data_IF_210126619502
#
_entry.id   IF_210126619502
#
_cell.length_a   1.000
_cell.length_b   1.000
_cell.length_c   1.000
_cell.angle_alpha   90.00
_cell.angle_beta   90.00
_cell.angle_gamma   90.00
#
_symmetry.space_group_name_H-M   'P 1'
#
loop_
_entity.id
_entity.type
_entity.pdbx_description
1 polymer ?
#
# COMPACT_ATOMS: atom_id res chain seq x y z
N UNK A 1 -5.78 -25.95 35.90
CA UNK A 1 -6.54 -26.72 34.70
C UNK A 1 -5.48 -27.39 34.07
N UNK A 2 -6.00 -28.71 33.95
CA UNK A 2 -5.11 -30.02 33.02
C UNK A 2 -5.77 -29.51 31.60
N UNK A 3 -5.08 -28.80 31.16
CA UNK A 3 -5.18 -29.49 29.52
C UNK A 3 -4.38 -30.38 28.46
N UNK A 4 -4.56 -30.78 27.81
CA UNK A 4 -4.40 -31.75 26.84
C UNK A 4 -4.13 -31.46 25.05
N UNK A 5 -2.92 -31.62 24.60
CA UNK A 5 -2.50 -31.34 23.46
C UNK A 5 -3.53 -32.15 22.42
N UNK A 6 -4.23 -31.70 21.63
CA UNK A 6 -5.36 -32.58 20.56
C UNK A 6 -4.54 -33.48 20.01
N UNK A 7 -3.52 -33.65 19.42
CA UNK A 7 -2.39 -34.04 18.53
C UNK A 7 -2.18 -35.12 19.19
N UNK A 8 -1.15 -34.73 20.57
CA UNK A 8 0.23 -36.28 20.66
C UNK A 8 -0.43 -36.15 22.05
N UNK A 9 -1.61 -35.57 22.93
CA UNK A 9 -1.69 -36.54 23.87
C UNK A 9 -0.94 -35.79 25.36
N UNK A 10 -0.38 -35.34 25.16
CA UNK A 10 0.79 -34.10 26.04
C UNK A 10 -0.22 -33.87 27.27
N UNK A 11 0.08 -33.53 28.23
CA UNK A 11 -0.59 -32.49 29.32
C UNK A 11 -0.04 -31.85 29.85
N UNK A 12 -0.56 -30.79 30.37
CA UNK A 12 -0.06 -29.31 30.52
C UNK A 12 -0.80 -28.94 31.75
N UNK A 13 -0.15 -28.23 33.02
CA UNK A 13 -0.92 -27.64 33.74
C UNK A 13 -0.65 -26.28 33.67
N UNK A 14 -1.50 -25.29 33.35
CA UNK A 14 -2.08 -24.15 32.97
C UNK A 14 -2.99 -23.13 34.61
N UNK A 15 -2.60 -22.24 35.06
CA UNK A 15 -3.26 -21.12 35.60
C UNK A 15 -4.91 -21.39 35.02
N UNK A 16 -6.13 -21.41 36.15
CA UNK A 16 -7.39 -21.22 35.04
C UNK A 16 -7.61 -20.20 34.20
N UNK A 17 -7.07 -18.70 34.34
CA UNK A 17 -6.84 -17.23 33.79
C UNK A 17 -6.31 -17.26 32.46
N UNK A 18 -6.21 -18.98 31.97
CA UNK A 18 -5.36 -18.94 30.57
C UNK A 18 -6.16 -19.82 29.63
N UNK A 19 -7.75 -20.19 30.54
CA UNK A 19 -8.71 -20.68 29.72
C UNK A 19 -9.05 -19.97 28.33
N UNK A 20 -9.33 -20.28 27.02
CA UNK A 20 -9.19 -19.97 25.93
C UNK A 20 -8.63 -19.32 25.28
N UNK A 21 -6.94 -19.10 26.10
CA UNK A 21 -5.92 -19.26 25.26
C UNK A 21 -4.86 -19.60 23.84
N UNK A 22 -4.34 -19.04 23.40
CA UNK A 22 -3.50 -19.96 22.51
C UNK A 22 -2.18 -20.56 23.08
N UNK A 23 -2.28 -21.57 23.18
CA UNK A 23 -0.88 -22.31 23.75
C UNK A 23 0.29 -23.36 22.55
N UNK A 24 1.12 -23.25 22.72
CA UNK A 24 1.44 -24.52 21.66
C UNK A 24 2.50 -25.24 22.67
N UNK A 25 1.78 -26.79 21.91
CA UNK A 25 2.65 -27.97 22.33
C UNK A 25 4.22 -27.95 22.52
N UNK A 26 4.58 -28.14 24.06
CA UNK A 26 6.48 -28.42 24.07
C UNK A 26 6.44 -29.71 23.02
N UNK A 27 5.98 -30.68 22.92
CA UNK A 27 6.62 -32.20 22.20
C UNK A 27 6.52 -31.76 20.60
N UNK A 28 4.78 -31.54 20.55
CA UNK A 28 4.96 -31.18 18.66
C UNK A 28 4.87 -29.80 18.63
N UNK A 29 5.38 -29.09 18.90
CA UNK A 29 5.18 -27.52 18.36
C UNK A 29 3.84 -27.07 17.76
N UNK A 30 2.68 -27.84 18.12
CA UNK A 30 1.08 -27.28 17.44
C UNK A 30 0.81 -26.60 18.38
N UNK A 31 0.13 -25.11 17.68
CA UNK A 31 -0.61 -24.20 18.45
C UNK A 31 -2.08 -24.74 18.74
N UNK A 32 -3.02 -24.73 19.57
CA UNK A 32 -4.13 -25.38 20.32
C UNK A 32 -4.70 -23.82 21.08
N UNK A 33 -6.12 -24.35 21.14
CA UNK A 33 -6.68 -23.35 22.43
C UNK A 33 -6.68 -23.88 23.39
N UNK A 34 -6.24 -23.53 24.78
CA UNK A 34 -6.08 -24.50 25.93
C UNK A 34 -7.64 -24.10 26.49
N UNK A 35 -8.27 -25.96 26.57
CA UNK A 35 -9.78 -26.14 27.02
C UNK A 35 -9.28 -26.90 27.99
N UNK A 36 -10.42 -27.18 29.16
CA UNK A 36 -10.07 -28.16 30.18
C UNK A 36 -10.01 -29.29 30.01
N UNK A 37 -9.41 -30.41 30.27
CA UNK A 37 -9.77 -31.74 30.36
C UNK A 37 -11.28 -31.87 30.58
N UNK A 38 -12.25 -32.35 29.69
CA UNK A 38 -13.54 -32.97 29.63
C UNK A 38 -14.24 -31.85 29.10
N UNK A 39 -14.27 -30.39 28.71
CA UNK A 39 -14.82 -29.88 27.70
C UNK A 39 -14.97 -30.51 26.47
N UNK A 40 -16.15 -31.23 25.84
CA UNK A 40 -15.86 -31.31 24.11
C UNK A 40 -15.86 -30.00 23.64
N UNK A 41 -15.38 -30.05 22.47
CA UNK A 41 -15.38 -28.90 21.63
C UNK A 41 -16.18 -29.57 20.71
N UNK A 42 -17.06 -28.39 19.81
CA UNK A 42 -17.92 -28.81 19.17
C UNK A 42 -17.10 -29.26 17.51
N UNK A 43 -17.27 -30.72 17.73
CA UNK A 43 -16.58 -31.39 16.65
C UNK A 43 -17.00 -31.00 15.24
N UNK A 44 -15.91 -30.35 14.71
CA UNK A 44 -16.30 -30.55 12.66
C UNK A 44 -16.88 -31.55 12.25
N UNK A 45 -17.52 -31.29 11.09
CA UNK A 45 -18.74 -32.15 10.51
C UNK A 45 -17.69 -32.79 9.31
N UNK A 46 -18.10 -34.56 10.51
CA UNK A 46 -17.78 -35.52 9.31
C UNK A 46 -18.91 -36.02 8.51
N UNK A 47 -18.71 -36.37 7.66
CA UNK A 47 -19.46 -36.20 6.48
C UNK A 47 -20.36 -37.96 6.48
N UNK A 48 -21.62 -37.90 7.01
CA UNK A 48 -21.94 -39.53 7.27
C UNK A 48 -22.98 -39.98 6.01
N UNK A 49 -22.82 -40.61 5.12
CA UNK A 49 -23.43 -40.82 4.05
C UNK A 49 -24.40 -42.01 4.19
N UNK A 50 -25.23 -42.01 5.84
CA UNK A 50 -26.60 -43.03 6.11
C UNK A 50 -27.37 -42.11 6.34
N UNK A 51 -27.43 -40.50 6.30
CA UNK A 51 -28.65 -39.85 6.60
C UNK A 51 -29.22 -39.31 5.47
N UNK A 52 -28.94 -39.96 3.94
CA UNK A 52 -29.69 -39.69 2.64
C UNK A 52 -30.56 -40.80 2.35
N UNK A 53 -30.68 -41.62 2.88
CA UNK A 53 -31.87 -42.81 3.39
C UNK A 53 -32.97 -42.55 3.78
N UNK A 54 -32.62 -41.69 5.39
CA UNK A 54 -34.28 -41.73 5.63
C UNK A 54 -34.51 -40.18 5.33
N UNK A 55 -34.34 -39.66 4.44
CA UNK A 55 -34.75 -38.37 4.22
C UNK A 55 -35.84 -38.51 2.66
N UNK A 56 -35.74 -39.57 1.95
CA UNK A 56 -36.20 -40.10 1.12
C UNK A 56 -37.41 -40.45 0.73
N UNK A 57 -37.46 -41.29 2.03
CA UNK A 57 -38.89 -42.08 2.83
C UNK A 57 -39.82 -41.44 3.43
N UNK A 58 -39.18 -39.78 3.85
CA UNK A 58 -40.37 -39.38 5.15
C UNK A 58 -40.96 -38.17 3.59
N UNK A 59 -40.19 -37.94 2.27
CA UNK A 59 -40.76 -36.88 1.29
C UNK A 59 -41.58 -37.69 0.68
N UNK A 60 -41.65 -39.08 0.52
CA UNK A 60 -42.54 -39.71 0.21
C UNK A 60 -43.52 -39.95 0.99
N UNK A 61 -44.00 -40.25 1.96
CA UNK A 61 -45.13 -40.36 3.05
C UNK A 61 -45.85 -39.08 2.73
N UNK A 62 -45.39 -37.96 2.65
CA UNK A 62 -45.92 -36.69 3.41
C UNK A 62 -46.31 -36.77 1.99
N UNK A 63 -45.75 -36.66 0.94
CA UNK A 63 -46.66 -36.71 -0.26
C UNK A 63 -48.00 -37.31 -0.72
N UNK A 64 -47.79 -38.65 -0.30
CA UNK A 64 -48.91 -39.58 -0.49
C UNK A 64 -50.27 -39.33 0.42
N UNK A 65 -49.74 -38.62 1.86
CA UNK A 65 -51.09 -38.04 2.74
C UNK A 65 -51.63 -36.86 2.32
N UNK A 66 -51.00 -35.68 1.37
CA UNK A 66 -51.02 -34.61 0.70
C UNK A 66 -52.05 -35.14 -0.19
N UNK A 67 -51.60 -35.99 -1.26
CA UNK A 67 -52.53 -36.62 -2.33
C UNK A 67 -54.02 -37.58 -2.34
N UNK A 68 -54.26 -38.03 -0.70
CA UNK A 68 -55.39 -38.34 -0.58
C UNK A 68 -56.52 -37.63 0.51
N UNK A 69 -55.82 -36.10 0.86
CA UNK A 69 -56.75 -35.60 1.78
C UNK A 69 -57.20 -34.07 0.54
N UNK A 70 -57.31 -34.27 -0.34
CA UNK A 70 -57.55 -33.31 -1.27
C UNK A 70 -58.94 -33.04 -1.53
N UNK A 71 -60.00 -33.79 -1.46
CA UNK A 71 -61.26 -34.15 -1.28
C UNK A 71 -62.40 -33.67 -0.79
N UNK A 72 -63.32 -32.26 -1.04
CA UNK A 72 -64.07 -32.03 -0.29
C UNK A 72 -64.17 -31.47 0.95
N UNK A 73 -65.40 -30.71 1.42
CA UNK A 73 -65.14 -29.08 1.57
C UNK A 73 -65.49 -28.31 2.64
N UNK A 74 -65.55 -27.01 2.80
CA UNK A 74 -65.94 -26.12 3.50
C UNK A 74 -65.91 -26.33 5.22
N UNK A 75 -64.93 -25.60 5.87
CA UNK A 75 -65.07 -25.22 7.32
C UNK A 75 -64.37 -24.05 7.31
N UNK A 76 -65.60 -23.05 7.92
CA UNK A 76 -65.57 -21.60 8.47
C UNK A 76 -64.48 -21.90 9.41
N UNK A 77 -63.13 -20.74 9.08
CA UNK A 77 -62.57 -20.40 10.49
C UNK A 77 -62.34 -18.70 10.61
N UNK A 78 -62.38 -18.81 12.19
CA UNK A 78 -62.77 -17.58 12.24
C UNK A 78 -61.11 -16.71 11.92
N UNK A 79 -61.21 -15.70 11.66
CA UNK A 79 -59.83 -15.21 11.32
C UNK A 79 -59.06 -14.49 12.94
N UNK A 80 -58.40 -14.67 13.50
CA UNK A 80 -57.58 -14.44 14.64
C UNK A 80 -56.69 -13.38 14.29
N UNK A 81 -56.61 -12.00 14.46
CA UNK A 81 -55.75 -11.18 13.75
C UNK A 81 -54.48 -11.65 14.52
N UNK A 82 -53.25 -11.63 13.53
CA UNK A 82 -52.06 -11.48 13.59
C UNK A 82 -51.75 -9.89 15.02
N UNK A 83 -51.32 -10.19 15.81
CA UNK A 83 -50.36 -9.64 16.55
C UNK A 83 -49.56 -8.87 15.94
N UNK A 84 -50.09 -7.30 15.48
CA UNK A 84 -48.49 -6.58 15.15
C UNK A 84 -47.63 -6.68 16.13
N UNK A 85 -46.46 -7.73 15.45
CA UNK A 85 -45.14 -7.22 16.48
C UNK A 85 -44.60 -6.39 15.86
N UNK A 86 -44.93 -4.73 16.66
CA UNK A 86 -44.39 -3.28 16.42
C UNK A 86 -42.76 -3.69 16.36
N UNK A 87 -42.15 -3.87 14.73
CA UNK A 87 -40.86 -4.16 14.38
C UNK A 87 -40.31 -2.59 15.27
N UNK A 88 -39.74 -2.50 16.12
CA UNK A 88 -39.07 -1.00 16.59
C UNK A 88 -38.04 -1.43 15.38
N UNK A 89 -38.09 -0.16 14.82
CA UNK A 89 -37.08 0.44 13.85
C UNK A 89 -35.54 0.93 14.84
N UNK A 90 -34.96 -0.76 14.16
CA UNK A 90 -33.45 -0.44 14.73
C UNK A 90 -33.09 0.79 13.67
N UNK A 91 -32.58 2.04 14.57
CA UNK A 91 -32.28 3.14 14.33
C UNK A 91 -30.54 2.87 13.23
N UNK A 92 -30.91 3.31 12.37
CA UNK A 92 -30.15 2.98 11.02
C UNK A 92 -28.74 3.45 11.83
N UNK A 93 -27.58 2.94 11.21
CA UNK A 93 -26.72 3.12 11.63
C UNK A 93 -25.86 4.25 10.75
N UNK A 94 -25.75 5.41 11.25
CA UNK A 94 -25.63 6.77 10.17
C UNK A 94 -24.08 6.58 9.84
N UNK A 95 -23.38 5.35 10.34
CA UNK A 95 -21.52 5.63 10.36
C UNK A 95 -20.99 3.98 9.42
N UNK A 96 -22.46 3.29 9.61
CA UNK A 96 -21.65 1.88 9.66
C UNK A 96 -22.20 1.57 8.04
N UNK A 97 -22.12 0.18 7.66
CA UNK A 97 -22.32 -0.26 6.20
C UNK A 97 -23.74 0.65 5.68
N UNK A 98 -24.68 0.25 6.37
CA UNK A 98 -25.89 1.16 5.93
C UNK A 98 -25.91 2.22 5.77
N UNK A 99 -24.99 3.65 6.33
CA UNK A 99 -24.80 4.96 5.84
C UNK A 99 -24.98 5.44 4.69
N UNK A 100 -25.92 6.37 4.27
CA UNK A 100 -26.21 6.81 3.20
C UNK A 100 -24.60 7.43 2.13
N UNK A 101 -23.57 7.47 3.21
CA UNK A 101 -22.24 7.84 2.36
C UNK A 101 -21.58 6.45 1.65
N UNK A 102 -21.67 5.53 2.31
CA UNK A 102 -21.01 4.18 2.41
C UNK A 102 -21.72 3.73 1.05
N UNK A 103 -23.32 3.91 0.70
CA UNK A 103 -24.19 3.29 -0.29
C UNK A 103 -23.91 4.32 -1.55
N UNK A 104 -23.89 5.63 -1.38
CA UNK A 104 -22.92 6.27 -2.49
C UNK A 104 -21.63 5.46 -2.94
N UNK A 105 -20.77 5.60 -2.52
CA UNK A 105 -19.77 4.95 -2.46
C UNK A 105 -19.60 3.44 -3.20
N UNK A 106 -20.68 2.61 -2.45
CA UNK A 106 -21.00 1.08 -3.38
C UNK A 106 -21.36 1.23 -4.67
N UNK A 107 -22.32 2.38 -4.77
CA UNK A 107 -22.85 3.15 -5.82
C UNK A 107 -21.87 3.15 -7.18
N UNK A 108 -20.85 4.45 -7.03
CA UNK A 108 -19.79 4.41 -7.41
C UNK A 108 -19.33 3.67 -8.01
N UNK A 109 -18.86 2.29 -6.99
CA UNK A 109 -18.32 0.94 -7.66
C UNK A 109 -19.12 0.48 -8.56
N UNK A 110 -20.25 0.06 -8.85
CA UNK A 110 -21.07 -0.20 -9.35
C UNK A 110 -21.17 0.20 -10.67
N UNK A 111 -21.61 1.49 -10.89
CA UNK A 111 -21.45 2.36 -11.95
C UNK A 111 -20.28 1.99 -12.98
N UNK A 112 -18.84 2.34 -12.43
CA UNK A 112 -18.08 2.34 -12.79
C UNK A 112 -17.65 0.78 -12.93
N UNK A 113 -18.16 -0.35 -12.65
CA UNK A 113 -18.11 -1.84 -13.17
C UNK A 113 -19.03 -1.92 -14.37
N UNK A 114 -19.81 -1.62 -14.24
CA UNK A 114 -21.13 -0.96 -15.41
C UNK A 114 -20.57 -0.42 -16.87
N UNK A 115 -19.30 0.70 -16.54
CA UNK A 115 -18.95 1.29 -17.17
C UNK A 115 -19.62 2.50 -17.49
N UNK A 116 -21.04 3.07 -16.65
CA UNK A 116 -21.97 3.86 -17.04
C UNK A 116 -21.08 5.18 -16.87
N UNK A 117 -20.97 5.89 -18.07
CA UNK A 117 -20.13 7.15 -17.75
C UNK A 117 -20.45 8.19 -17.46
N UNK A 118 -22.26 8.89 -17.80
CA UNK A 118 -22.52 9.22 -17.45
C UNK A 118 -23.60 9.57 -15.94
N UNK A 119 -23.66 8.55 -15.20
CA UNK A 119 -23.81 8.26 -14.17
C UNK A 119 -23.05 8.69 -13.19
N UNK A 120 -21.83 8.21 -13.70
CA UNK A 120 -20.42 8.34 -12.25
C UNK A 120 -20.17 10.46 -12.71
N UNK A 121 -20.41 10.37 -14.06
CA UNK A 121 -20.18 12.07 -14.02
C UNK A 121 -20.92 12.69 -13.58
N UNK A 122 -22.07 12.62 -13.08
CA UNK A 122 -22.81 13.19 -12.46
C UNK A 122 -22.96 13.06 -10.81
N UNK A 123 -22.08 12.29 -10.37
CA UNK A 123 -21.88 11.92 -9.23
C UNK A 123 -19.96 12.32 -8.64
N UNK A 124 -19.66 13.16 -9.45
CA UNK A 124 -17.94 13.26 -9.17
C UNK A 124 -18.08 14.72 -9.20
N UNK A 125 -17.45 15.59 -8.54
CA UNK A 125 -16.96 16.92 -7.87
C UNK A 125 -15.74 17.27 -8.89
N UNK A 126 -15.65 18.35 -10.14
CA UNK A 126 -14.73 18.40 -10.85
C UNK A 126 -13.64 19.82 -10.26
N UNK A 127 -14.40 20.70 -9.76
CA UNK A 127 -13.66 21.51 -9.46
C UNK A 127 -12.89 21.42 -7.84
N UNK A 128 -13.39 20.50 -7.14
CA UNK A 128 -12.24 19.78 -5.71
C UNK A 128 -10.98 18.82 -6.52
N UNK A 129 -11.51 18.34 -7.56
CA UNK A 129 -10.44 17.33 -8.64
C UNK A 129 -9.48 18.51 -8.91
N UNK A 130 -9.71 19.21 -9.88
CA UNK A 130 -9.14 19.80 -10.58
C UNK A 130 -8.12 20.94 -9.85
N UNK A 131 -8.81 21.20 -8.49
CA UNK A 131 -8.13 22.48 -7.73
C UNK A 131 -6.95 21.71 -6.87
N UNK A 132 -7.10 20.53 -6.77
CA UNK A 132 -6.04 19.43 -5.85
C UNK A 132 -4.85 19.35 -6.94
N UNK A 133 -5.13 19.09 -8.06
CA UNK A 133 -4.31 19.05 -9.58
C UNK A 133 -3.73 19.80 -9.97
N UNK A 134 -4.16 21.45 -9.71
CA UNK A 134 -3.16 22.37 -10.16
C UNK A 134 -3.05 22.72 -8.99
N UNK A 135 -3.04 22.93 -7.77
CA UNK A 135 -2.40 23.86 -6.46
C UNK A 135 -0.74 23.09 -6.12
N UNK A 136 -0.29 21.67 -7.24
CA UNK A 136 0.40 21.39 -6.65
C UNK A 136 0.47 20.64 -4.80
N UNK A 137 -0.67 20.23 -5.11
CA UNK A 137 -0.95 19.53 -3.63
C UNK A 137 -0.30 18.24 -3.96
N UNK A 138 1.18 17.92 -3.70
CA UNK A 138 1.73 16.72 -4.23
C UNK A 138 2.11 16.39 -2.39
N UNK A 139 1.67 16.97 -1.80
CA UNK A 139 1.19 16.56 -0.28
C UNK A 139 -0.08 15.53 0.28
N UNK A 140 -0.35 14.30 0.90
CA UNK A 140 -1.11 13.46 1.43
C UNK A 140 -2.57 14.68 1.41
N UNK A 141 -4.02 13.90 0.79
CA UNK A 141 -4.73 14.79 1.23
C UNK A 141 -5.10 14.87 2.77
N UNK A 142 -5.42 16.28 3.22
CA UNK A 142 -5.31 16.08 4.62
C UNK A 142 -6.15 14.92 5.50
N UNK A 143 -5.26 14.41 6.06
CA UNK A 143 -5.56 13.12 7.35
C UNK A 143 -5.67 14.27 8.47
N UNK A 144 -6.99 13.88 8.83
CA UNK A 144 -7.43 15.07 10.53
C UNK A 144 -6.47 14.33 11.61
N UNK A 145 -5.45 14.30 11.17
CA UNK A 145 -4.61 13.97 12.40
C UNK A 145 -2.93 14.03 12.46
N UNK A 146 -2.58 15.05 11.05
CA UNK A 146 -1.32 15.56 10.72
C UNK A 146 -1.46 16.79 11.13
N UNK A 147 -2.71 17.25 11.15
CA UNK A 147 -3.12 18.77 10.94
C UNK A 147 -2.40 19.35 12.32
N UNK A 148 -2.52 18.94 13.27
CA UNK A 148 -1.87 19.25 14.87
C UNK A 148 -0.49 20.08 14.76
N UNK A 149 0.20 19.21 14.04
CA UNK A 149 2.13 19.88 14.03
C UNK A 149 2.32 20.90 13.37
N UNK A 150 1.42 20.77 11.95
CA UNK A 150 1.58 22.15 10.69
C UNK A 150 0.95 22.87 11.22
N UNK A 151 0.02 23.09 12.12
CA UNK A 151 -1.05 24.56 12.78
C UNK A 151 0.29 24.75 13.86
N UNK A 152 0.68 24.13 14.66
CA UNK A 152 1.59 24.50 15.88
C UNK A 152 2.70 25.31 15.48
N UNK A 153 3.21 24.67 14.34
CA UNK A 153 4.55 25.15 13.63
C UNK A 153 4.20 26.18 12.44
N UNK A 154 2.97 26.68 12.02
CA UNK A 154 2.60 26.94 11.25
C UNK A 154 2.45 28.93 12.18
N UNK A 155 1.68 28.93 13.35
CA UNK A 155 1.08 29.59 14.42
C UNK A 155 2.50 29.88 14.99
N UNK A 156 3.47 28.58 15.10
CA UNK A 156 4.53 29.46 15.79
C UNK A 156 5.76 30.23 14.96
N UNK A 157 5.66 29.98 13.72
CA UNK A 157 6.02 30.86 12.77
C UNK A 157 5.80 32.23 12.73
N UNK A 158 4.23 32.55 12.21
CA UNK A 158 3.48 33.31 12.66
C UNK A 158 3.61 34.70 13.60
N UNK A 159 3.73 34.02 14.69
CA UNK A 159 4.15 34.67 15.62
C UNK A 159 5.54 35.32 16.10
N UNK A 160 6.65 34.02 15.67
CA UNK A 160 7.77 34.73 15.18
C UNK A 160 8.32 35.97 13.99
N UNK A 161 7.27 36.23 13.20
CA UNK A 161 7.25 37.11 11.76
C UNK A 161 6.37 38.37 12.58
N UNK A 162 5.52 37.81 13.47
CA UNK A 162 5.06 39.15 14.24
C UNK A 162 5.72 39.89 15.05
N UNK A 163 6.91 39.10 15.81
CA UNK A 163 7.75 39.83 16.47
C UNK A 163 9.01 40.53 16.06
N UNK A 164 9.28 39.98 14.85
CA UNK A 164 10.29 40.25 14.02
C UNK A 164 9.77 41.65 13.21
N UNK A 165 8.46 42.22 13.01
CA UNK A 165 8.15 43.49 12.57
C UNK A 165 7.70 43.38 11.11
N UNK A 166 7.68 41.58 10.30
CA UNK A 166 7.86 41.41 8.90
C UNK A 166 5.81 42.20 8.66
N UNK A 167 5.75 42.48 7.65
CA UNK A 167 4.66 42.59 7.13
C UNK A 167 4.03 41.61 6.49
N UNK A 168 2.81 40.97 7.22
CA UNK A 168 1.91 39.67 7.30
C UNK A 168 2.05 39.12 5.63
N UNK A 169 2.38 38.21 4.93
CA UNK A 169 2.33 37.99 3.87
C UNK A 169 1.02 37.88 3.24
N UNK A 170 0.83 38.53 2.31
CA UNK A 170 -0.55 38.42 1.52
C UNK A 170 -0.48 36.90 1.37
N UNK A 171 -1.57 36.48 1.90
CA UNK A 171 -2.26 34.90 2.21
C UNK A 171 -2.32 35.02 0.67
N UNK A 172 -1.82 34.05 -0.33
CA UNK A 172 -1.58 33.21 -1.65
C UNK A 172 -3.45 33.79 -2.18
N UNK A 173 -3.48 34.25 -3.06
CA UNK A 173 -5.22 34.36 -3.71
C UNK A 173 -5.82 32.86 -3.16
N UNK A 174 -6.46 32.51 -2.28
CA UNK A 174 -7.46 31.50 -2.39
C UNK A 174 -8.39 31.53 -3.68
N UNK A 175 -8.11 31.15 -5.19
CA UNK A 175 -8.63 31.50 -5.90
C UNK A 175 -10.14 30.95 -5.90
N UNK A 176 -10.81 30.51 -5.43
CA UNK A 176 -11.65 29.91 -5.52
C UNK A 176 -12.86 30.11 -7.40
N UNK A 177 -12.30 31.32 -7.73
CA UNK A 177 -12.58 31.57 -8.42
C UNK A 177 -12.00 30.94 -10.24
N UNK A 178 -10.78 29.92 -9.53
CA UNK A 178 -9.88 29.62 -10.71
C UNK A 178 -10.92 28.36 -11.28
N UNK A 179 -11.69 27.82 -11.06
CA UNK A 179 -12.38 26.57 -11.82
C UNK A 179 -13.61 26.95 -12.43
N UNK A 180 -13.98 28.42 -11.90
CA UNK A 180 -15.23 29.11 -12.69
C UNK A 180 -14.79 29.82 -13.73
N UNK A 181 -13.65 30.33 -14.09
CA UNK A 181 -12.54 31.06 -15.11
C UNK A 181 -12.42 29.86 -16.06
N UNK A 182 -12.06 28.98 -15.98
CA UNK A 182 -12.23 27.51 -16.80
C UNK A 182 -13.28 27.62 -17.56
N UNK A 183 -13.01 27.47 -19.01
CA UNK A 183 -14.20 27.50 -20.41
C UNK A 183 -14.61 26.03 -20.07
N UNK A 184 -16.09 26.28 -20.28
CA UNK A 184 -17.64 25.62 -20.03
C UNK A 184 -16.64 23.87 -21.02
N UNK A 185 -16.23 24.14 -21.83
CA UNK A 185 -15.87 22.84 -22.90
C UNK A 185 -14.17 22.31 -22.30
N UNK A 186 -13.39 23.13 -21.78
CA UNK A 186 -12.55 22.90 -21.36
C UNK A 186 -12.90 21.88 -19.50
N UNK A 187 -13.80 23.00 -18.82
CA UNK A 187 -14.58 21.78 -17.74
C UNK A 187 -14.91 20.51 -18.21
N UNK A 188 -15.64 20.35 -19.22
CA UNK A 188 -16.37 19.26 -19.68
C UNK A 188 -14.98 17.80 -20.42
N UNK A 189 -14.30 18.73 -20.63
CA UNK A 189 -12.84 17.99 -21.37
C UNK A 189 -12.37 17.15 -19.79
N UNK A 190 -12.12 18.12 -19.00
CA UNK A 190 -10.77 17.59 -17.79
C UNK A 190 -11.93 16.67 -17.13
N UNK A 191 -13.03 16.80 -16.81
CA UNK A 191 -14.07 15.85 -16.30
C UNK A 191 -14.41 14.71 -17.14
N UNK A 192 -14.48 14.42 -18.18
CA UNK A 192 -14.40 13.55 -18.85
C UNK A 192 -13.00 12.75 -18.92
N UNK A 193 -11.90 13.03 -18.94
CA UNK A 193 -10.63 12.77 -18.18
C UNK A 193 -10.45 11.81 -17.22
N UNK A 194 -10.97 12.99 -16.36
CA UNK A 194 -11.30 12.12 -15.14
C UNK A 194 -12.09 11.11 -14.93
N UNK A 195 -13.18 10.82 -15.56
CA UNK A 195 -13.93 9.71 -15.70
C UNK A 195 -13.55 8.64 -16.35
N UNK A 196 -12.54 8.75 -17.32
CA UNK A 196 -12.38 7.60 -18.27
C UNK A 196 -11.27 6.97 -17.29
N UNK A 197 -10.25 7.95 -16.60
CA UNK A 197 -9.31 7.62 -15.77
C UNK A 197 -10.10 6.35 -14.54
N UNK A 198 -11.00 6.75 -13.83
CA UNK A 198 -11.98 6.31 -13.08
C UNK A 198 -12.39 5.10 -13.59
N UNK A 199 -12.92 4.89 -14.78
CA UNK A 199 -13.45 3.92 -15.66
C UNK A 199 -12.21 2.68 -15.69
N UNK A 200 -11.23 3.12 -15.72
CA UNK A 200 -9.76 2.36 -16.33
C UNK A 200 -8.60 1.95 -15.07
N UNK A 201 -9.06 2.52 -13.97
CA UNK A 201 -8.76 2.32 -12.57
C UNK A 201 -9.02 0.95 -12.24
N UNK A 202 -7.86 0.41 -12.15
CA UNK A 202 -8.45 -1.51 -11.53
C UNK A 202 -8.58 -1.23 -9.94
N UNK A 203 -8.29 -0.06 -9.58
CA UNK A 203 -8.81 -0.04 -7.66
C UNK A 203 -10.55 -0.19 -7.82
N UNK A 204 -10.87 0.14 -8.44
CA UNK A 204 -12.34 0.06 -8.32
C UNK A 204 -13.14 -0.67 -9.30
N UNK A 205 -12.60 -0.71 -10.78
CA UNK A 205 -13.14 -1.76 -11.67
C UNK A 205 -13.01 -2.92 -11.35
N UNK A 206 -12.41 -3.59 -10.79
CA UNK A 206 -11.84 -5.01 -10.72
C UNK A 206 -12.88 -5.70 -8.78
N UNK A 207 -12.37 -4.76 -8.20
CA UNK A 207 -12.71 -5.14 -6.73
C UNK A 207 -14.12 -4.90 -6.46
N UNK A 208 -14.91 -5.21 -5.32
CA UNK A 208 -15.98 -4.87 -5.00
C UNK A 208 -16.42 -4.83 -3.69
N UNK A 209 -17.22 -4.01 -3.09
CA UNK A 209 -17.09 -3.58 -1.51
C UNK A 209 -17.61 -4.79 -0.63
N UNK A 210 -17.19 -4.95 0.31
CA UNK A 210 -18.26 -5.95 1.45
C UNK A 210 -18.24 -5.61 2.77
N UNK A 211 -17.68 -4.62 3.05
CA UNK A 211 -17.99 -3.92 4.01
C UNK A 211 -17.07 -2.33 4.03
N UNK A 212 -17.61 -1.60 5.14
CA UNK A 212 -17.07 0.07 4.98
C UNK A 212 -18.08 1.09 5.92
N UNK A 213 -17.24 1.79 6.41
CA UNK A 213 -18.05 2.87 7.80
C UNK A 213 -17.37 4.43 7.10
N UNK A 214 -17.92 5.24 7.96
CA UNK A 214 -17.44 6.55 7.50
C UNK A 214 -16.49 6.67 8.60
N UNK A 215 -15.30 7.42 8.35
CA UNK A 215 -14.45 7.90 9.24
C UNK A 215 -14.77 9.23 9.84
N UNK A 216 -15.18 10.41 8.97
CA UNK A 216 -15.20 11.90 9.26
C UNK A 216 -16.36 12.16 8.84
N UNK A 217 -16.93 12.98 9.00
CA UNK A 217 -17.94 13.97 8.46
C UNK A 217 -18.18 15.21 9.32
N UNK A 218 -17.76 16.38 8.19
CA UNK A 218 -17.32 17.68 8.44
C UNK A 218 -18.56 18.36 7.44
N UNK A 219 -19.85 18.61 7.71
CA UNK A 219 -20.17 19.48 7.21
C UNK A 219 -20.58 19.39 5.61
N UNK A 220 -19.96 19.52 5.59
CA UNK A 220 -19.64 19.82 3.44
C UNK A 220 -18.26 18.54 3.23
N UNK A 221 -17.84 18.16 4.04
CA UNK A 221 -16.98 17.08 3.59
C UNK A 221 -17.14 15.47 4.48
N UNK A 222 -17.21 14.73 3.64
CA UNK A 222 -17.17 13.13 4.38
C UNK A 222 -15.81 12.55 3.69
N UNK A 223 -15.19 11.81 4.44
CA UNK A 223 -14.71 10.32 4.60
C UNK A 223 -15.37 9.28 4.56
N UNK A 224 -15.26 8.21 3.70
CA UNK A 224 -15.89 6.61 3.70
C UNK A 224 -14.64 6.22 3.41
N UNK A 225 -14.69 4.60 4.29
CA UNK A 225 -13.15 3.81 3.95
C UNK A 225 -14.36 2.53 3.73
N UNK A 226 -13.66 1.78 2.63
CA UNK A 226 -14.56 0.40 1.72
C UNK A 226 -13.37 -0.61 2.26
N UNK A 227 -14.16 -1.46 2.89
CA UNK A 227 -13.43 -2.80 2.35
C UNK A 227 -13.67 -3.64 1.24
N UNK A 228 -12.95 -4.16 0.07
CA UNK A 228 -12.76 -4.77 -1.18
C UNK A 228 -12.60 -6.00 -1.35
N UNK A 229 -13.17 -6.89 -1.99
CA UNK A 229 -12.41 -7.91 -2.21
C UNK A 229 -12.23 -7.88 -3.75
N UNK A 230 -11.60 -8.94 -4.58
CA UNK A 230 -11.39 -9.07 -5.59
C UNK A 230 -12.33 -9.56 -6.37
N UNK A 231 -12.95 -9.17 -7.68
CA UNK A 231 -14.05 -9.63 -8.46
C UNK A 231 -14.04 -11.01 -8.79
N UNK A 232 -13.04 -11.33 -9.52
CA UNK A 232 -12.59 -12.78 -9.64
C UNK A 232 -11.65 -13.75 -9.52
N UNK A 233 -10.58 -13.19 -9.21
CA UNK A 233 -9.36 -13.54 -8.03
C UNK A 233 -9.82 -13.43 -6.76
N UNK A 234 -10.47 -14.67 -6.15
CA UNK A 234 -10.95 -14.69 -4.46
C UNK A 234 -9.28 -14.70 -3.66
N UNK A 235 -8.73 -15.16 -4.36
CA UNK A 235 -6.84 -15.63 -3.53
C UNK A 235 -6.12 -14.19 -3.66
N UNK A 236 -6.58 -13.34 -3.94
CA UNK A 236 -6.23 -11.76 -3.53
C UNK A 236 -6.63 -11.79 -2.07
N UNK A 237 -5.58 -10.93 -1.97
CA UNK A 237 -5.90 -10.23 -0.23
C UNK A 237 -6.77 -9.05 -0.68
N UNK A 238 -7.69 -8.97 0.39
CA UNK A 238 -8.70 -7.61 0.68
C UNK A 238 -7.97 -6.55 0.92
N UNK A 239 -8.53 -5.29 0.22
CA UNK A 239 -7.82 -3.99 0.07
C UNK A 239 -8.98 -2.72 0.58
N UNK A 240 -8.26 -2.25 1.21
CA UNK A 240 -9.06 -0.64 1.78
C UNK A 240 -9.10 0.13 0.56
N UNK A 241 -9.97 0.99 0.14
CA UNK A 241 -9.85 2.17 -0.17
C UNK A 241 -10.63 3.45 0.21
N UNK A 242 -10.06 4.20 0.37
CA UNK A 242 -10.74 5.48 0.85
C UNK A 242 -11.11 6.52 -0.41
N UNK A 243 -12.51 7.24 -0.03
CA UNK A 243 -13.69 8.06 -0.49
C UNK A 243 -13.57 9.50 0.28
N UNK A 244 -13.57 10.37 -0.56
CA UNK A 244 -13.62 11.60 0.10
C UNK A 244 -14.98 12.38 -0.96
N UNK A 245 -15.93 12.75 0.10
CA UNK A 245 -17.24 13.65 -0.64
C UNK A 245 -17.37 14.58 -0.17
N UNK A 246 -17.91 15.58 -1.14
CA UNK A 246 -17.87 17.13 -0.76
C UNK A 246 -19.36 17.28 -1.40
N UNK A 247 -20.09 18.05 -0.44
CA UNK A 247 -21.16 18.42 -0.63
C UNK A 247 -21.55 19.96 -1.66
N UNK A 248 -22.30 19.84 -2.43
CA UNK A 248 -22.41 21.19 -3.65
C UNK A 248 -23.99 20.80 -4.22
N UNK A 249 -24.75 22.01 -4.26
CA UNK A 249 -25.64 21.92 -4.39
C UNK A 249 -26.58 21.36 -3.94
N UNK A 250 -26.35 20.57 -2.76
CA UNK A 250 -27.12 19.89 -1.89
C UNK A 250 -27.17 18.11 -2.05
N UNK A 251 -26.00 18.01 -3.11
CA UNK A 251 -26.00 16.43 -3.03
C UNK A 251 -24.57 16.01 -2.81
N UNK A 252 -23.82 14.64 -2.85
CA UNK A 252 -22.83 14.74 -2.34
C UNK A 252 -21.93 14.14 -3.55
N UNK A 253 -20.79 14.53 -3.98
CA UNK A 253 -20.26 14.21 -5.08
C UNK A 253 -18.72 13.96 -4.64
N UNK A 254 -18.06 12.49 -5.20
CA UNK A 254 -16.97 12.22 -4.67
C UNK A 254 -15.69 13.17 -5.29
N UNK A 255 -14.77 13.68 -4.60
CA UNK A 255 -13.39 14.30 -5.55
C UNK A 255 -12.31 13.52 -5.15
N UNK A 256 -11.86 12.62 -4.45
CA UNK A 256 -10.85 11.94 -4.13
C UNK A 256 -11.33 10.10 -3.82
N UNK A 257 -10.76 9.35 -4.40
CA UNK A 257 -10.16 8.11 -4.15
C UNK A 257 -8.65 7.53 -4.31
N UNK A 258 -8.47 7.00 -3.11
CA UNK A 258 -7.45 6.20 -3.46
C UNK A 258 -7.57 4.97 -2.62
N UNK A 259 -6.16 3.94 -2.66
CA UNK A 259 -6.11 2.85 -1.49
C UNK A 259 -5.78 3.62 -0.46
N UNK A 260 -6.06 3.05 0.30
CA UNK A 260 -5.98 3.02 1.94
C UNK A 260 -4.72 1.81 2.72
N UNK A 261 -4.71 2.41 3.41
CA UNK A 261 -3.46 1.26 4.07
C UNK A 261 -3.79 1.10 5.58
N UNK A 262 -4.43 0.61 6.22
CA UNK A 262 -4.47 0.19 7.65
C UNK A 262 -3.39 0.41 7.90
N UNK A 263 -3.58 0.85 9.59
CA UNK A 263 -2.41 1.15 10.15
C UNK A 263 -1.63 -0.15 10.97
N UNK A 264 -2.33 -1.47 10.65
CA UNK A 264 -2.01 -2.93 10.66
C UNK A 264 -0.90 -2.97 9.49
N UNK A 265 -1.75 -3.06 7.95
CA UNK A 265 -0.80 -2.71 7.08
C UNK A 265 0.78 -2.10 6.66
N UNK A 266 0.08 -0.97 7.55
CA UNK A 266 1.25 0.01 7.59
C UNK A 266 2.75 -0.52 8.32
N UNK A 267 1.93 -0.78 9.67
CA UNK A 267 3.13 -1.60 10.65
C UNK A 267 3.48 -2.81 10.31
N UNK A 268 3.14 -3.87 9.57
CA UNK A 268 3.50 -4.80 9.16
C UNK A 268 4.34 -4.66 8.25
N UNK A 269 4.31 -3.74 7.15
CA UNK A 269 5.13 -3.13 6.14
C UNK A 269 6.58 -2.47 6.92
N UNK A 270 6.49 -1.82 8.01
CA UNK A 270 7.68 -0.84 8.48
C UNK A 270 8.51 -1.84 9.26
N UNK A 271 7.62 -3.36 9.70
CA UNK A 271 8.04 -4.39 10.25
C UNK A 271 8.96 -5.15 9.56
N UNK A 272 8.54 -5.49 8.16
CA UNK A 272 9.54 -5.79 7.09
C UNK A 272 10.23 -5.15 6.63
N UNK A 273 10.16 -4.02 6.50
CA UNK A 273 11.24 -3.35 6.33
C UNK A 273 12.18 -2.91 7.02
N UNK A 274 12.20 -2.57 8.59
CA UNK A 274 13.05 -2.80 9.69
C UNK A 274 14.10 -4.14 9.72
N UNK A 275 13.50 -5.06 9.15
CA UNK A 275 14.31 -6.39 9.33
C UNK A 275 15.03 -6.70 7.87
N UNK A 276 15.43 -5.31 6.91
CA UNK A 276 15.79 -5.84 5.03
C UNK A 276 17.09 -5.39 5.41
N UNK A 277 17.27 -4.23 5.93
CA UNK A 277 18.63 -3.85 5.95
C UNK A 277 19.40 -3.51 7.82
N UNK A 278 20.58 -3.81 7.45
CA UNK A 278 21.88 -4.27 8.61
C UNK A 278 22.42 -2.97 8.22
N UNK A 279 23.59 -2.27 9.64
CA UNK A 279 23.93 -1.51 9.53
C UNK A 279 24.75 -2.05 9.33
N UNK A 280 26.69 -2.25 9.47
CA UNK A 280 27.92 -3.21 9.31
C UNK A 280 28.88 -2.15 8.91
N UNK A 281 29.99 -2.94 9.84
CA UNK A 281 31.06 -1.78 10.61
C UNK A 281 32.23 -3.24 9.30
N UNK A 282 32.63 -2.52 8.11
CA UNK A 282 33.45 -3.73 7.87
C UNK A 282 34.76 -3.46 8.92
N UNK A 283 35.84 -4.80 7.60
CA UNK A 283 37.06 -4.34 8.28
C UNK A 283 38.23 -2.95 8.51
N UNK A 284 38.00 -2.53 7.36
CA UNK A 284 38.45 -0.82 7.33
C UNK A 284 38.05 -0.05 8.23
N UNK A 285 37.03 0.02 9.08
CA UNK A 285 36.39 0.32 9.92
C UNK A 285 35.03 1.41 9.40
N UNK A 286 34.80 0.97 7.94
CA UNK A 286 33.99 2.03 7.39
C UNK A 286 32.79 1.50 7.79
N UNK A 287 31.32 1.94 7.58
CA UNK A 287 30.14 1.75 8.17
C UNK A 287 29.41 1.81 7.09
N UNK A 288 29.01 0.51 6.42
CA UNK A 288 27.76 0.79 5.39
C UNK A 288 26.32 0.06 5.75
N UNK A 289 25.33 0.24 5.19
CA UNK A 289 24.46 -0.36 5.21
C UNK A 289 23.73 -1.45 4.12
N UNK A 290 23.89 -3.05 4.24
CA UNK A 290 23.46 -3.69 3.90
C UNK A 290 22.27 -3.84 3.46
N UNK A 291 21.73 -4.41 2.75
CA UNK A 291 20.00 -4.99 2.16
C UNK A 291 20.21 -6.52 2.42
N UNK A 292 19.27 -7.03 2.35
CA UNK A 292 18.60 -8.75 1.68
C UNK A 292 19.12 -8.66 0.42
N UNK A 293 19.97 -9.67 0.06
CA UNK A 293 20.10 -9.96 -1.67
C UNK A 293 18.92 -11.12 -2.17
N UNK A 294 18.01 -10.40 -3.06
CA UNK A 294 16.88 -10.78 -3.98
C UNK A 294 16.84 -10.70 -5.04
N UNK A 295 16.02 -11.36 -5.79
CA UNK A 295 14.93 -10.60 -6.82
C UNK A 295 14.02 -9.74 -6.56
N UNK A 296 14.02 -8.71 -7.66
CA UNK A 296 12.69 -7.73 -7.17
C UNK A 296 11.93 -7.61 -8.31
N UNK A 297 10.71 -7.69 -8.27
CA UNK A 297 9.74 -7.52 -9.44
C UNK A 297 9.77 -6.43 -9.72
N UNK A 298 9.28 -6.22 -11.18
CA UNK A 298 8.87 -4.86 -11.67
C UNK A 298 7.77 -4.14 -10.67
N UNK A 299 8.37 -2.89 -10.92
CA UNK A 299 7.12 -1.70 -10.54
C UNK A 299 5.63 -2.13 -11.24
N UNK A 300 4.47 -1.90 -10.68
CA UNK A 300 3.00 -2.56 -10.97
C UNK A 300 2.95 -1.76 -12.17
N UNK A 301 3.35 -0.21 -12.40
CA UNK A 301 3.31 0.75 -13.23
C UNK A 301 4.40 0.49 -14.46
N UNK A 302 5.03 -0.47 -14.50
CA UNK A 302 6.00 -0.47 -15.80
C UNK A 302 4.88 -1.29 -16.45
N UNK A 303 4.76 -0.76 -18.02
CA UNK A 303 4.21 -1.35 -19.13
C UNK A 303 4.84 -2.59 -19.55
N UNK A 304 4.05 -3.77 -20.05
CA UNK A 304 4.68 -4.97 -20.47
C UNK A 304 5.59 -4.57 -21.68
N UNK A 305 5.59 -3.63 -22.69
CA UNK A 305 6.41 -3.76 -23.23
C UNK A 305 7.63 -3.15 -22.72
N UNK A 306 7.35 -2.04 -22.01
CA UNK A 306 8.77 -1.44 -21.44
C UNK A 306 9.65 -2.78 -20.65
N UNK A 307 8.68 -3.48 -19.56
CA UNK A 307 9.33 -4.96 -19.37
C UNK A 307 10.37 -5.80 -20.24
N UNK A 308 9.90 -5.98 -21.64
CA UNK A 308 10.51 -6.94 -22.75
C UNK A 308 11.39 -6.27 -23.45
N UNK A 309 11.72 -4.27 -23.57
CA UNK A 309 12.69 -3.56 -23.38
C UNK A 309 13.92 -3.54 -22.62
N UNK A 310 13.50 -3.45 -21.58
CA UNK A 310 14.10 -3.65 -20.22
C UNK A 310 15.20 -4.86 -20.62
N UNK A 311 14.68 -6.17 -20.25
CA UNK A 311 14.90 -7.58 -20.29
C UNK A 311 16.19 -7.60 -21.25
N UNK A 312 15.51 -7.37 -22.39
CA UNK A 312 16.48 -6.74 -23.70
C UNK A 312 17.41 -6.30 -23.77
N UNK A 313 17.70 -5.08 -22.84
CA UNK A 313 18.85 -4.32 -22.92
C UNK A 313 19.63 -4.51 -21.48
N UNK A 314 18.95 -5.17 -20.54
CA UNK A 314 20.31 -5.74 -19.71
C UNK A 314 20.37 -7.45 -20.06
N UNK A 315 19.81 -8.45 -20.76
CA UNK A 315 20.58 -9.49 -21.58
C UNK A 315 21.94 -8.81 -22.04
N UNK A 316 21.77 -7.88 -23.07
CA UNK A 316 22.57 -7.12 -23.77
C UNK A 316 23.88 -6.36 -22.86
N UNK A 317 23.67 -5.82 -22.05
CA UNK A 317 24.19 -5.34 -20.95
C UNK A 317 25.66 -6.09 -20.79
N UNK A 318 25.01 -7.34 -20.23
CA UNK A 318 26.16 -8.55 -19.45
C UNK A 318 26.68 -9.50 -20.40
N UNK A 319 26.41 -9.29 -21.17
CA UNK A 319 27.03 -10.20 -23.06
C UNK A 319 28.21 -9.95 -23.06
N UNK A 320 29.21 -10.83 -22.66
CA UNK A 320 30.84 -10.40 -22.56
C UNK A 320 31.37 -10.29 -24.22
N UNK A 321 30.47 -11.17 -24.87
CA UNK A 321 31.06 -11.69 -26.22
C UNK A 321 30.69 -10.41 -27.29
N UNK A 322 29.24 -9.75 -26.95
CA UNK A 322 28.80 -8.63 -27.59
C UNK A 322 29.75 -7.37 -27.55
N UNK A 323 29.72 -6.44 -28.65
CA UNK A 323 30.93 -5.51 -29.28
C UNK A 323 30.11 -4.46 -27.96
N UNK A 324 31.60 -3.78 -27.95
CA UNK A 324 31.47 -2.72 -26.72
C UNK A 324 30.48 -1.78 -27.38
N UNK A 325 30.50 -1.04 -28.44
CA UNK A 325 29.12 -0.25 -28.67
C UNK A 325 27.36 -0.99 -28.87
N UNK A 326 27.65 -2.26 -28.76
CA UNK A 326 26.12 -2.68 -28.67
C UNK A 326 25.71 -2.75 -27.18
N UNK A 327 27.47 -2.70 -26.32
CA UNK A 327 26.81 -2.32 -24.22
C UNK A 327 27.04 -1.50 -24.46
N UNK A 328 27.44 -0.28 -24.64
CA UNK A 328 27.13 1.23 -24.75
C UNK A 328 25.83 1.48 -24.84
N UNK A 329 25.36 1.00 -26.07
CA UNK A 329 23.92 1.29 -26.43
C UNK A 329 22.74 1.16 -25.31
N UNK A 330 23.37 -0.36 -24.87
CA UNK A 330 22.49 -0.81 -24.10
C UNK A 330 22.05 0.12 -23.09
N UNK A 331 23.44 0.73 -22.13
CA UNK A 331 23.96 0.88 -20.96
C UNK A 331 22.59 1.94 -21.38
N UNK A 332 22.50 3.00 -22.39
CA UNK A 332 22.25 4.47 -22.09
C UNK A 332 21.05 3.81 -22.48
N UNK A 333 20.53 2.93 -23.40
CA UNK A 333 19.04 2.62 -22.99
C UNK A 333 18.41 2.52 -21.82
N UNK A 334 19.07 1.80 -21.01
CA UNK A 334 18.81 1.78 -19.62
C UNK A 334 18.43 2.96 -18.54
N UNK A 335 19.87 3.64 -19.01
CA UNK A 335 19.84 5.22 -18.69
C UNK A 335 18.89 6.08 -18.80
N UNK A 336 18.44 5.74 -19.71
CA UNK A 336 17.33 6.89 -20.45
C UNK A 336 15.88 6.15 -19.91
N UNK A 337 15.73 5.09 -19.98
CA UNK A 337 14.70 4.52 -19.10
C UNK A 337 14.52 4.84 -17.88
N UNK A 338 15.50 4.61 -16.76
CA UNK A 338 15.63 5.67 -15.97
C UNK A 338 15.18 4.83 -14.32
N UNK A 339 14.09 5.24 -13.57
CA UNK A 339 13.75 4.60 -12.64
C UNK A 339 13.34 2.86 -12.96
N UNK A 340 12.38 2.51 -14.03
CA UNK A 340 11.45 0.96 -13.94
C UNK A 340 12.79 0.04 -14.58
N UNK A 341 14.17 0.69 -14.92
CA UNK A 341 15.27 -0.36 -15.09
C UNK A 341 15.37 -0.54 -14.07
N UNK A 342 15.11 -0.48 -12.78
CA UNK A 342 16.47 -0.56 -11.37
C UNK A 342 16.07 -1.87 -11.27
N UNK A 343 14.40 -2.66 -10.69
CA UNK A 343 14.54 -3.62 -10.36
C UNK A 343 14.97 -4.75 -11.42
N UNK A 344 14.95 -4.79 -12.56
CA UNK A 344 15.41 -5.75 -12.99
C UNK A 344 16.81 -5.80 -13.07
N UNK A 345 17.59 -4.66 -13.39
CA UNK A 345 19.08 -4.22 -13.29
C UNK A 345 19.65 -5.34 -11.81
N UNK A 346 19.11 -4.69 -10.70
CA UNK A 346 19.15 -5.21 -8.93
C UNK A 346 18.78 -6.59 -9.02
N UNK A 347 17.70 -7.62 -9.91
CA UNK A 347 17.57 -8.47 -10.20
C UNK A 347 18.64 -9.33 -10.29
N UNK A 348 19.17 -9.25 -11.87
CA UNK A 348 20.82 -9.25 -12.03
C UNK A 348 22.02 -9.65 -10.74
N UNK A 349 21.86 -8.35 -9.97
CA UNK A 349 22.67 -8.97 -9.18
C UNK A 349 22.50 -9.49 -8.48
N UNK A 350 21.28 -10.19 -7.94
CA UNK A 350 20.95 -11.08 -6.88
C UNK A 350 21.13 -12.73 -7.53
N UNK A 351 20.77 -12.94 -9.10
CA UNK A 351 20.86 -14.01 -9.95
C UNK A 351 22.06 -14.07 -10.47
N UNK A 352 23.03 -13.20 -10.76
CA UNK A 352 24.35 -13.43 -11.39
C UNK A 352 25.07 -13.76 -10.24
N UNK A 353 26.11 -15.10 -9.89
CA UNK A 353 26.92 -15.57 -8.80
C UNK A 353 28.17 -14.74 -9.19
N UNK A 354 28.81 -14.60 -7.88
CA UNK A 354 29.88 -13.55 -7.88
C UNK A 354 31.19 -14.55 -7.37
N UNK A 355 31.50 -15.56 -8.42
CA UNK A 355 32.53 -17.00 -8.29
C UNK A 355 33.27 -17.18 -9.29
N UNK A 356 33.07 -16.14 -10.41
CA UNK A 356 34.27 -16.03 -11.56
C UNK A 356 34.41 -14.94 -11.70
N UNK A 357 35.86 -14.37 -12.36
CA UNK A 357 36.14 -13.55 -12.96
C UNK A 357 34.84 -12.65 -13.99
N UNK A 358 34.40 -13.45 -14.71
CA UNK A 358 33.06 -12.93 -15.74
C UNK A 358 31.92 -12.83 -15.26
N UNK A 359 32.00 -13.12 -13.67
CA UNK A 359 31.07 -12.63 -13.58
C UNK A 359 30.89 -11.63 -12.88
N UNK A 360 32.03 -11.66 -11.90
CA UNK A 360 32.36 -10.37 -11.09
C UNK A 360 32.47 -8.62 -12.18
N UNK A 361 32.95 -9.07 -13.87
CA UNK A 361 32.72 -7.92 -14.67
C UNK A 361 31.34 -7.74 -15.00
N UNK A 362 30.85 -9.33 -15.17
CA UNK A 362 29.04 -8.80 -15.69
C UNK A 362 28.55 -7.88 -14.50
N UNK A 363 28.46 -8.48 -13.20
CA UNK A 363 27.95 -7.41 -12.31
C UNK A 363 28.73 -6.12 -12.19
N UNK A 364 29.84 -5.62 -12.18
CA UNK A 364 30.52 -4.32 -12.96
C UNK A 364 29.68 -3.90 -13.25
N UNK A 365 29.42 -4.28 -14.57
CA UNK A 365 28.90 -3.76 -15.72
C UNK A 365 27.32 -3.03 -15.31
N UNK A 366 26.69 -4.13 -14.46
CA UNK A 366 25.22 -3.86 -13.94
C UNK A 366 25.57 -2.45 -12.96
N UNK A 367 26.82 -2.84 -12.15
CA UNK A 367 26.71 -2.21 -11.18
C UNK A 367 27.04 -0.46 -11.49
N UNK A 368 28.26 -0.55 -12.64
CA UNK A 368 28.15 1.23 -13.30
C UNK A 368 26.66 1.64 -13.89
N UNK A 369 25.66 1.07 -14.07
CA UNK A 369 24.21 1.17 -15.28
C UNK A 369 23.39 1.89 -14.06
N UNK A 370 23.75 1.21 -13.07
CA UNK A 370 22.46 1.41 -11.66
C UNK A 370 23.48 2.49 -11.40
N UNK A 371 24.19 2.94 -11.01
CA UNK A 371 25.36 4.12 -10.60
C UNK A 371 25.07 5.33 -11.75
N UNK A 372 25.02 5.14 -13.04
CA UNK A 372 24.55 6.08 -13.95
C UNK A 372 23.16 6.61 -13.64
N UNK A 373 22.23 5.66 -13.58
CA UNK A 373 20.81 6.07 -13.50
C UNK A 373 20.72 6.67 -11.64
N UNK A 374 21.27 6.15 -10.74
CA UNK A 374 20.88 6.82 -9.79
C UNK A 374 21.98 7.71 -8.56
N UNK A 375 22.91 7.66 -9.49
CA UNK A 375 24.41 8.88 -9.15
C UNK A 375 24.84 7.97 -7.42
N UNK A 376 24.00 6.72 -7.43
CA UNK A 376 24.79 6.23 -5.66
C UNK A 376 26.11 5.43 -5.99
N UNK A 377 26.80 5.42 -5.54
CA UNK A 377 27.96 4.92 -5.31
C UNK A 377 28.22 3.88 -4.12
N UNK A 378 28.81 2.39 -4.45
CA UNK A 378 28.64 1.39 -3.49
C UNK A 378 30.34 1.25 -3.29
N UNK A 379 30.50 0.56 -2.86
CA UNK A 379 31.92 -0.01 -2.03
C UNK A 379 32.40 -1.38 -3.20
N UNK A 380 31.28 -1.58 -4.21
CA UNK A 380 31.68 -2.70 -5.23
C UNK A 380 32.80 -2.55 -5.99
N UNK A 381 33.76 -3.38 -6.22
CA UNK A 381 34.90 -3.05 -7.12
C UNK A 381 35.20 -4.56 -7.45
N UNK A 382 35.48 -4.88 -9.03
CA UNK A 382 35.83 -5.99 -9.79
C UNK A 382 36.58 -6.98 -9.28
N UNK A 383 37.96 -6.30 -8.96
CA UNK A 383 38.95 -7.17 -8.92
C UNK A 383 39.68 -6.38 -7.50
N UNK A 384 40.52 -7.47 -6.77
CA UNK A 384 41.76 -7.09 -5.81
C UNK A 384 42.53 -6.30 -5.98
N UNK A 385 43.47 -6.06 -7.25
CA UNK A 385 43.76 -5.34 -7.34
C UNK A 385 43.79 -3.86 -7.60
N UNK A 386 42.28 -3.59 -7.59
CA UNK A 386 41.23 -2.68 -7.75
C UNK A 386 41.09 -2.20 -6.32
N UNK A 387 41.69 -3.07 -5.06
CA UNK A 387 41.30 -2.68 -3.53
C UNK A 387 39.94 -3.31 -3.20
N UNK A 388 39.19 -4.29 -3.66
CA UNK A 388 38.12 -5.10 -3.71
C UNK A 388 38.68 -6.33 -2.68
N UNK A 389 38.51 -6.34 -1.44
CA UNK A 389 38.16 -7.72 -0.61
C UNK A 389 36.85 -8.51 -1.28
N UNK A 390 36.78 -9.96 -1.09
CA UNK A 390 35.65 -10.62 -1.26
C UNK A 390 34.34 -9.79 -0.11
N UNK A 391 34.68 -9.58 0.83
CA UNK A 391 34.17 -8.73 1.75
C UNK A 391 33.40 -7.42 1.19
N UNK A 392 34.03 -6.47 0.56
CA UNK A 392 33.68 -5.34 0.03
C UNK A 392 32.82 -5.69 -0.86
N UNK A 393 32.91 -6.85 -1.89
CA UNK A 393 32.51 -7.31 -3.20
C UNK A 393 31.00 -7.85 -2.67
N UNK A 394 30.71 -8.70 -1.49
CA UNK A 394 29.68 -8.90 -1.23
C UNK A 394 28.81 -7.85 -0.60
N UNK A 395 29.50 -7.27 -0.10
CA UNK A 395 29.13 -5.84 0.90
C UNK A 395 28.55 -5.28 -0.35
N UNK A 396 29.05 -5.15 -1.16
CA UNK A 396 28.56 -3.59 -2.07
C UNK A 396 27.47 -4.00 -3.27
N UNK A 397 27.54 -5.29 -3.10
CA UNK A 397 25.98 -5.84 -3.66
C UNK A 397 25.09 -5.61 -2.63
N UNK A 398 25.00 -6.00 -1.84
CA UNK A 398 24.34 -5.99 -0.45
C UNK A 398 23.78 -4.59 -0.33
N UNK A 399 24.66 -3.00 -0.40
CA UNK A 399 24.36 -2.18 -0.19
C UNK A 399 23.61 -1.43 -1.11
N UNK A 400 23.54 -1.91 -2.66
CA UNK A 400 22.31 -1.59 -3.55
C UNK A 400 20.94 -1.65 -3.08
N UNK A 401 20.80 -3.34 -2.42
CA UNK A 401 19.72 -3.59 -2.29
C UNK A 401 19.25 -2.69 -0.61
N UNK A 402 20.30 -2.48 0.09
CA UNK A 402 19.78 -1.36 1.44
C UNK A 402 19.80 -0.10 0.99
N UNK A 403 20.06 0.54 -0.58
CA UNK A 403 19.69 1.82 -1.14
C UNK A 403 18.17 1.68 -1.61
N UNK A 404 17.96 0.30 -2.34
CA UNK A 404 16.51 -0.18 -2.91
C UNK A 404 15.55 0.30 -1.94
N UNK A 405 16.08 -0.66 -0.78
CA UNK A 405 14.30 -0.32 0.60
C UNK A 405 14.34 0.41 1.07
N UNK A 406 15.51 1.44 1.10
CA UNK A 406 14.98 2.82 2.04
C UNK A 406 14.72 3.65 0.72
N UNK A 407 15.42 4.19 -0.41
CA UNK A 407 15.32 5.64 -1.35
C UNK A 407 14.84 4.97 -2.31
N UNK A 408 14.06 3.89 -2.88
CA UNK A 408 13.87 3.48 -3.97
C UNK A 408 12.56 4.19 -4.59
N UNK A 409 11.22 4.22 -3.66
CA UNK A 409 10.46 4.75 -3.46
C UNK A 409 9.79 6.52 -3.76
N UNK A 410 11.74 6.94 -3.55
CA UNK A 410 11.17 8.36 -3.71
C UNK A 410 12.38 9.03 -4.23
N UNK A 411 12.97 8.13 -4.82
CA UNK A 411 14.00 8.45 -5.80
C UNK A 411 13.65 9.31 -6.90
N UNK A 412 12.20 9.52 -7.53
CA UNK A 412 11.61 10.33 -8.24
C UNK A 412 11.48 11.64 -7.70
N UNK A 413 11.10 11.61 -6.49
CA UNK A 413 10.69 13.03 -5.26
C UNK A 413 11.69 13.70 -5.24
N UNK A 414 13.24 13.76 -6.08
CA UNK A 414 14.34 13.84 -5.24
C UNK A 414 15.53 15.10 -6.58
N UNK A 415 15.00 15.00 -7.78
CA UNK A 415 15.21 16.31 -8.58
C UNK A 415 15.24 17.70 -7.64
N UNK A 416 14.58 17.76 -6.74
CA UNK A 416 14.34 18.81 -6.18
C UNK A 416 15.19 18.60 -4.69
N UNK A 417 15.27 17.73 -4.29
CA UNK A 417 15.32 17.54 -2.29
C UNK A 417 16.75 17.11 -2.51
N UNK A 418 17.79 17.75 -3.76
CA UNK A 418 19.22 17.16 -3.47
C UNK A 418 19.79 18.40 -2.91
N UNK A 419 19.68 19.08 -2.26
CA UNK A 419 19.52 20.44 -0.99
C UNK A 419 19.55 19.91 0.61
N UNK A 420 18.85 19.27 0.83
CA UNK A 420 18.61 18.56 2.03
C UNK A 420 19.38 17.26 2.26
N UNK A 421 20.31 16.73 1.64
CA UNK A 421 21.14 15.40 2.14
C UNK A 421 21.86 16.00 2.15
N UNK A 422 22.66 17.16 1.75
CA UNK A 422 23.95 17.82 1.75
C UNK A 422 24.56 18.09 3.09
N UNK A 423 23.16 18.73 3.73
CA UNK A 423 22.97 19.40 4.86
C UNK A 423 23.08 18.49 6.15
N UNK A 424 22.30 17.36 5.71
CA UNK A 424 22.19 16.26 7.16
C UNK A 424 23.83 15.45 7.32
N UNK A 425 24.60 15.69 6.56
CA UNK A 425 25.99 14.85 5.97
C UNK A 425 26.56 15.75 6.53
N UNK A 426 26.75 17.21 6.15
CA UNK A 426 27.30 18.52 6.87
C UNK A 426 27.01 18.30 8.44
N UNK A 427 25.62 17.89 8.93
CA UNK A 427 25.49 18.45 10.21
C UNK A 427 26.46 17.20 11.39
N UNK A 428 26.68 16.14 10.54
CA UNK A 428 27.09 14.57 11.12
C UNK A 428 28.68 14.61 11.19
N UNK A 429 29.17 15.77 10.27
CA UNK A 429 30.57 15.85 9.92
C UNK A 429 31.43 16.45 11.22
N UNK A 430 32.28 15.38 11.94
CA UNK A 430 33.31 15.71 12.87
C UNK A 430 34.65 16.00 12.30
N UNK A 431 35.28 17.36 12.11
CA UNK A 431 36.19 17.55 11.91
C UNK A 431 37.71 16.62 12.54
N UNK A 432 38.71 15.75 11.59
CA UNK A 432 39.65 15.26 12.21
C UNK A 432 40.89 16.34 12.34
N UNK A 433 40.92 17.36 11.91
CA UNK A 433 42.04 18.34 12.52
C UNK A 433 41.58 19.98 12.21
N UNK A 434 42.18 20.59 13.03
CA UNK A 434 41.94 21.78 13.09
C UNK A 434 41.92 22.49 12.37
N UNK A 435 42.95 22.16 10.73
CA UNK A 435 42.67 23.30 9.13
C UNK A 435 40.65 22.89 9.06
N UNK A 436 40.86 21.58 8.78
CA UNK A 436 39.39 21.29 8.24
C UNK A 436 38.31 21.76 9.63
N UNK A 437 38.45 22.17 10.79
CA UNK A 437 37.16 22.70 11.48
C UNK A 437 37.50 24.03 11.35
N UNK A 438 38.86 24.85 10.94
CA UNK A 438 38.49 26.17 10.19
C UNK A 438 37.75 26.50 8.91
N UNK A 439 38.40 25.42 7.79
CA UNK A 439 37.66 25.49 6.73
C UNK A 439 36.07 25.07 6.74
N UNK A 440 35.73 24.01 7.36
CA UNK A 440 34.23 24.13 7.92
C UNK A 440 33.40 25.52 8.75
N UNK A 441 33.90 25.57 8.95
CA UNK A 441 33.54 27.03 10.19
C UNK A 441 33.28 27.90 9.45
N UNK A 442 34.31 28.28 8.01
CA UNK A 442 34.21 29.22 6.91
C UNK A 442 33.50 28.62 6.04
N UNK A 443 33.26 27.34 5.60
CA UNK A 443 31.80 27.22 4.87
C UNK A 443 30.49 27.60 5.36
N UNK A 444 30.23 26.77 6.67
CA UNK A 444 29.00 27.76 7.22
C UNK A 444 28.81 28.92 7.78
N UNK A 445 29.95 29.85 8.01
CA UNK A 445 29.21 31.18 7.95
C UNK A 445 29.31 32.14 6.43
N UNK A 446 29.97 31.30 5.40
CA UNK A 446 29.28 31.79 4.26
C UNK A 446 27.96 30.99 3.70
N UNK A 447 27.35 30.17 4.31
CA UNK A 447 25.88 29.68 4.06
C UNK A 447 24.81 30.43 5.05
N UNK A 448 25.00 31.21 5.90
CA UNK A 448 24.30 31.28 7.40
C UNK A 448 23.77 32.98 6.92
N UNK A 449 24.70 33.73 6.09
CA UNK A 449 25.06 35.16 6.25
C UNK A 449 24.95 35.36 4.62
#
# INVERSE_FOLDING_TARGET
MIIQCPACKTQAQLPASKEGAKVRCSECERVYVATPLGSRAPSGGGFDPTKLVIGVVAAIAIGVIYGVVSKTPDREYVVEEPEQRTRTALEADPTGWDSPYVKLARELFELVAARNEQAVTALIDGENIWRRRNEGFGGPAPTGKQDWIAEEEAAAQAAARAAAGEPEPEAPPTDDRLWALVAGDEQARFLAGVVAELLDTELVAEWEPFDGWVESEDGFDVVVRLQVSHRVDPGLENRHVEWRFFKRNGRWKAWYWERWYTPDEVNAYRRKRKGKTVKRTLSDGSIVIEGEVRPIPYDDETSIEDRARIDRLCAQLIDLDALPPVRTAANRGLVEIGKPALPPLLTMLAVVPLETEEDAIQLNLVHLALADITGYVTTFKVHELLGATRERQESGLKQWFGWYDRKYRRFEERQEKGLEEVDALLDSFEPRSEKERREFERYRAERDG
#
